data_IF_422772365493
#
_entry.id   IF_422772365493
#
_cell.length_a   1.000
_cell.length_b   1.000
_cell.length_c   1.000
_cell.angle_alpha   90.00
_cell.angle_beta   90.00
_cell.angle_gamma   90.00
#
_symmetry.space_group_name_H-M   'P 1'
#
loop_
_entity.id
_entity.type
_entity.pdbx_description
1 polymer ?
#
# COMPACT_ATOMS: atom_id res chain seq x y z
N UNK A 1 -46.68 51.88 24.50
CA UNK A 1 -46.30 51.22 22.80
C UNK A 1 -44.50 50.64 23.43
N UNK A 2 -44.55 49.66 23.85
CA UNK A 2 -42.64 49.17 24.10
C UNK A 2 -42.71 48.49 22.93
N UNK A 3 -41.68 48.79 21.84
CA UNK A 3 -41.01 47.95 21.00
C UNK A 3 -40.27 47.01 21.33
N UNK A 4 -40.36 46.07 21.07
CA UNK A 4 -39.65 44.66 20.71
C UNK A 4 -38.71 44.67 19.69
N UNK A 5 -38.06 45.06 19.67
CA UNK A 5 -36.28 44.67 18.78
C UNK A 5 -36.14 42.94 18.84
N UNK A 6 -36.29 42.36 17.73
CA UNK A 6 -36.27 40.65 17.82
C UNK A 6 -34.69 40.53 18.34
N UNK A 7 -34.69 40.02 18.55
CA UNK A 7 -32.91 39.20 19.19
C UNK A 7 -33.06 38.00 17.50
N UNK A 8 -32.13 38.65 16.29
CA UNK A 8 -32.04 37.48 15.67
C UNK A 8 -31.37 36.34 16.08
N UNK A 9 -31.72 35.04 15.71
CA UNK A 9 -30.59 33.80 15.83
C UNK A 9 -29.15 33.62 15.71
N UNK A 10 -28.42 33.75 16.84
CA UNK A 10 -27.37 33.74 16.59
C UNK A 10 -26.83 32.63 15.58
N UNK A 11 -26.63 33.00 14.24
CA UNK A 11 -26.04 32.12 13.14
C UNK A 11 -24.67 31.34 13.59
N UNK A 12 -25.44 30.32 14.10
CA UNK A 12 -24.13 28.99 14.33
C UNK A 12 -23.34 29.11 13.24
N UNK A 13 -22.32 29.87 13.17
CA UNK A 13 -21.04 29.39 12.41
C UNK A 13 -20.85 28.09 11.96
N UNK A 14 -20.51 27.68 10.84
CA UNK A 14 -20.44 26.10 9.99
C UNK A 14 -19.55 25.50 10.92
N UNK A 15 -19.32 24.56 11.42
CA UNK A 15 -18.00 24.29 12.45
C UNK A 15 -16.78 23.95 11.23
N UNK A 16 -15.89 24.62 11.56
CA UNK A 16 -14.87 24.70 10.63
C UNK A 16 -14.30 23.24 10.22
N UNK A 17 -14.41 22.74 8.86
CA UNK A 17 -13.98 21.64 8.67
C UNK A 17 -12.44 21.19 8.30
N UNK A 18 -12.02 21.23 9.33
CA UNK A 18 -10.54 20.78 9.44
C UNK A 18 -10.25 19.19 9.81
N UNK A 19 -9.53 18.84 9.43
CA UNK A 19 -9.07 17.46 8.95
C UNK A 19 -7.93 17.46 9.97
N UNK A 20 -8.41 16.63 10.89
CA UNK A 20 -7.71 16.03 12.36
C UNK A 20 -5.84 16.10 11.99
N UNK A 21 -5.16 16.58 13.05
CA UNK A 21 -3.70 16.73 13.08
C UNK A 21 -3.24 15.27 12.42
N UNK A 22 -3.64 14.52 13.55
CA UNK A 22 -3.07 12.98 13.45
C UNK A 22 -3.18 12.79 11.83
N UNK A 23 -4.67 12.46 11.33
CA UNK A 23 -5.11 12.23 10.37
C UNK A 23 -4.33 12.63 9.04
N UNK A 24 -3.60 13.51 9.50
CA UNK A 24 -3.10 14.95 8.73
C UNK A 24 -1.57 14.56 8.08
N UNK A 25 -1.40 14.23 9.38
CA UNK A 25 0.09 13.76 9.78
C UNK A 25 0.49 12.50 8.83
N UNK A 26 -0.43 11.67 9.07
CA UNK A 26 -0.65 10.35 8.80
C UNK A 26 -0.58 10.05 7.22
N UNK A 27 -1.53 11.04 6.65
CA UNK A 27 -1.69 11.19 5.20
C UNK A 27 -0.37 11.73 4.80
N UNK A 28 0.40 12.22 4.91
CA UNK A 28 1.08 13.11 4.32
C UNK A 28 2.69 11.76 4.21
N UNK A 29 2.56 11.16 5.71
CA UNK A 29 3.36 10.00 5.45
C UNK A 29 2.95 8.58 4.69
N UNK A 30 2.22 8.81 4.22
CA UNK A 30 1.26 7.74 3.32
C UNK A 30 2.19 7.99 2.29
N UNK A 31 1.64 9.42 1.71
CA UNK A 31 1.96 10.23 0.69
C UNK A 31 3.55 10.15 -0.06
N UNK A 32 4.29 10.55 1.01
CA UNK A 32 5.91 10.45 1.26
C UNK A 32 6.50 9.28 1.00
N UNK A 33 6.12 8.41 1.95
CA UNK A 33 6.41 6.58 1.97
C UNK A 33 5.92 6.06 0.32
N UNK A 34 4.70 6.01 -0.38
CA UNK A 34 4.64 5.55 -1.38
C UNK A 34 5.19 6.28 -2.22
N UNK A 35 5.66 7.52 -2.62
CA UNK A 35 6.60 8.04 -3.47
C UNK A 35 7.86 8.10 -3.24
N UNK A 36 8.33 8.15 -1.90
CA UNK A 36 9.63 7.40 -1.70
C UNK A 36 10.00 5.64 -1.86
N UNK A 37 8.98 5.19 -1.86
CA UNK A 37 9.11 3.20 -1.96
C UNK A 37 9.10 3.13 -3.82
N UNK A 38 8.21 4.05 -4.53
CA UNK A 38 8.28 4.20 -5.58
C UNK A 38 9.72 4.63 -6.78
N UNK A 39 9.86 5.46 -5.89
CA UNK A 39 11.43 6.33 -6.43
C UNK A 39 12.17 5.15 -6.25
N UNK A 40 12.61 4.73 -5.13
CA UNK A 40 13.51 3.90 -4.48
C UNK A 40 13.05 2.31 -4.82
N UNK A 41 12.70 1.84 -5.25
CA UNK A 41 12.19 0.89 -6.13
C UNK A 41 12.57 0.51 -7.59
N UNK A 42 12.32 1.84 -8.25
CA UNK A 42 12.45 2.54 -9.73
C UNK A 42 13.75 3.03 -10.05
N UNK A 43 14.13 3.92 -9.06
CA UNK A 43 15.49 4.49 -9.34
C UNK A 43 16.55 3.77 -8.95
N UNK A 44 16.60 3.40 -7.79
CA UNK A 44 17.78 2.88 -7.44
C UNK A 44 17.88 1.27 -6.82
N UNK A 45 16.76 0.64 -6.55
CA UNK A 45 16.61 -0.60 -6.09
C UNK A 45 16.88 -1.32 -7.60
N UNK A 46 16.32 -0.92 -8.78
CA UNK A 46 15.80 -1.55 -10.04
C UNK A 46 15.13 -3.04 -10.15
N UNK A 47 14.40 -3.13 -9.11
CA UNK A 47 13.17 -4.03 -8.96
C UNK A 47 11.83 -3.77 -9.57
N UNK A 48 11.67 -2.62 -10.30
CA UNK A 48 10.90 -1.97 -11.13
C UNK A 48 11.94 -1.04 -12.10
N UNK A 49 11.49 -1.39 -13.22
CA UNK A 49 10.54 -2.58 -13.79
C UNK A 49 11.69 -3.89 -13.38
N UNK A 50 11.02 -4.92 -13.26
CA UNK A 50 11.72 -6.42 -12.76
C UNK A 50 12.44 -6.92 -13.77
N UNK A 51 13.74 -7.16 -13.06
CA UNK A 51 14.92 -7.81 -14.36
C UNK A 51 14.69 -9.00 -14.84
N UNK A 52 15.09 -9.70 -15.56
CA UNK A 52 15.22 -11.04 -16.51
C UNK A 52 15.25 -12.43 -15.56
N UNK A 53 13.93 -13.21 -15.73
CA UNK A 53 13.94 -14.49 -15.05
C UNK A 53 14.87 -15.24 -15.93
N UNK A 54 14.46 -15.28 -17.17
CA UNK A 54 15.48 -16.06 -18.16
C UNK A 54 16.94 -15.41 -18.42
N UNK A 55 17.90 -15.70 -17.06
CA UNK A 55 18.96 -15.39 -17.15
C UNK A 55 20.04 -16.54 -16.36
N UNK A 56 21.12 -16.62 -16.93
CA UNK A 56 22.02 -17.72 -16.00
C UNK A 56 22.61 -17.16 -15.11
N UNK A 57 23.68 -17.60 -13.98
CA UNK A 57 24.14 -17.55 -12.72
C UNK A 57 25.44 -16.61 -12.99
N UNK A 58 26.09 -16.35 -13.99
CA UNK A 58 26.86 -15.70 -14.29
C UNK A 58 26.23 -14.24 -14.67
N UNK A 59 25.51 -14.07 -15.95
CA UNK A 59 24.56 -13.15 -16.15
C UNK A 59 23.78 -12.34 -14.17
N UNK A 60 23.55 -13.04 -13.49
CA UNK A 60 22.64 -12.49 -12.37
C UNK A 60 24.28 -12.12 -11.51
N UNK A 61 25.34 -12.72 -11.35
CA UNK A 61 26.72 -11.89 -10.79
C UNK A 61 26.73 -10.51 -11.48
N UNK A 62 26.83 -10.57 -12.35
CA UNK A 62 27.32 -9.55 -13.43
C UNK A 62 26.67 -8.41 -13.21
N UNK A 63 24.87 -8.54 -13.00
CA UNK A 63 24.08 -7.60 -12.63
C UNK A 63 24.01 -7.01 -11.49
N UNK A 64 24.15 -7.93 -10.32
CA UNK A 64 25.05 -7.43 -8.54
C UNK A 64 25.92 -6.41 -8.99
N UNK A 65 27.04 -7.07 -9.35
CA UNK A 65 28.34 -6.51 -9.73
C UNK A 65 27.62 -4.94 -10.18
N UNK A 66 27.18 -4.75 -11.23
CA UNK A 66 27.00 -3.37 -11.89
C UNK A 66 25.92 -2.67 -11.28
N UNK A 67 25.20 -2.98 -9.94
CA UNK A 67 24.11 -2.30 -9.16
C UNK A 67 24.40 -2.48 -7.62
N UNK A 68 25.71 -2.88 -7.74
CA UNK A 68 26.14 -2.61 -5.91
C UNK A 68 25.58 -1.50 -5.23
N UNK A 69 26.20 -0.55 -5.44
CA UNK A 69 26.14 0.66 -4.99
C UNK A 69 24.51 1.18 -4.95
N UNK A 70 24.07 0.75 -6.02
CA UNK A 70 22.41 1.63 -6.14
C UNK A 70 21.64 0.77 -5.45
N UNK A 71 21.97 -0.34 -5.36
CA UNK A 71 21.08 -1.70 -4.64
C UNK A 71 21.36 -1.16 -3.49
N UNK A 72 22.78 -1.12 -2.55
CA UNK A 72 22.85 -0.87 -1.02
C UNK A 72 22.62 0.57 -0.87
N UNK A 73 22.54 1.02 -1.19
CA UNK A 73 22.35 2.70 -1.07
C UNK A 73 20.57 2.52 -0.91
N UNK A 74 19.79 2.46 -2.07
CA UNK A 74 18.48 2.77 -2.20
C UNK A 74 18.18 0.96 -1.41
N UNK A 75 18.05 0.33 -1.19
CA UNK A 75 17.57 -0.91 -0.39
C UNK A 75 17.35 -0.18 1.48
N UNK A 76 18.77 -0.20 1.63
CA UNK A 76 18.67 0.67 3.13
C UNK A 76 18.42 1.82 3.31
N UNK A 77 17.85 2.51 2.26
CA UNK A 77 16.91 3.62 2.94
C UNK A 77 15.57 3.39 2.73
N UNK A 78 14.94 2.23 2.08
CA UNK A 78 13.96 2.04 2.24
C UNK A 78 13.50 1.00 3.14
N UNK A 79 14.94 -0.04 3.85
CA UNK A 79 14.39 -0.44 5.53
C UNK A 79 14.33 0.82 6.16
N UNK A 80 15.28 1.75 6.55
CA UNK A 80 14.71 2.89 7.25
C UNK A 80 13.09 3.51 7.06
N UNK A 81 12.86 3.75 6.21
CA UNK A 81 11.21 4.00 6.10
C UNK A 81 10.36 2.66 6.10
N UNK A 82 10.53 1.37 5.72
CA UNK A 82 9.91 0.31 5.32
C UNK A 82 8.84 0.22 6.88
N UNK A 83 8.92 0.97 7.77
CA UNK A 83 7.74 1.38 8.80
C UNK A 83 6.51 1.89 8.25
N UNK A 84 7.08 2.76 7.12
CA UNK A 84 5.79 3.61 6.88
C UNK A 84 4.77 3.06 6.16
N UNK A 85 4.93 0.95 5.81
CA UNK A 85 3.80 0.95 4.77
C UNK A 85 2.73 0.57 6.33
N UNK A 86 3.17 0.30 7.25
CA UNK A 86 2.25 -0.04 8.70
C UNK A 86 1.66 1.29 8.70
N UNK A 87 2.36 2.10 9.17
CA UNK A 87 1.25 3.41 9.07
C UNK A 87 0.42 3.90 7.97
N UNK A 88 0.51 3.83 6.69
CA UNK A 88 0.11 3.83 5.80
C UNK A 88 -1.56 2.97 5.92
N UNK A 89 -1.17 1.54 6.27
CA UNK A 89 -2.29 0.78 6.56
C UNK A 89 -3.10 1.33 7.48
N UNK A 90 -2.53 1.81 8.26
CA UNK A 90 -3.34 2.32 9.78
C UNK A 90 -4.45 3.72 9.44
N UNK A 91 -3.91 4.41 8.31
CA UNK A 91 -5.12 5.02 7.76
C UNK A 91 -6.24 4.77 7.19
N UNK A 92 -6.15 3.98 6.65
CA UNK A 92 -7.06 3.23 5.23
C UNK A 92 -7.83 2.29 6.98
N UNK A 93 -7.37 1.95 7.74
CA UNK A 93 -8.13 1.04 8.66
C UNK A 93 -8.83 1.83 9.30
N UNK A 94 -8.46 3.09 9.63
CA UNK A 94 -9.16 3.96 10.45
C UNK A 94 -10.55 5.01 9.59
N UNK A 95 -10.33 4.61 8.40
CA UNK A 95 -11.59 5.12 7.56
C UNK A 95 -12.56 3.87 7.60
N UNK A 96 -11.74 2.72 7.48
CA UNK A 96 -12.72 1.60 7.55
C UNK A 96 -13.58 1.44 8.32
N UNK A 97 -12.75 1.58 9.70
CA UNK A 97 -13.72 1.40 11.55
C UNK A 97 -14.95 2.48 11.27
N UNK A 98 -14.82 3.73 10.52
CA UNK A 98 -16.15 4.33 10.74
C UNK A 98 -16.59 4.01 9.24
N UNK A 99 -16.70 3.05 8.71
CA UNK A 99 -17.71 3.24 7.79
C UNK A 99 -18.85 1.56 8.18
N UNK A 100 -20.09 1.44 8.19
CA UNK A 100 -21.07 1.08 8.91
C UNK A 100 -20.96 -0.56 8.81
N UNK A 101 -20.02 -1.00 8.03
CA UNK A 101 -19.63 -2.32 7.64
C UNK A 101 -19.34 -3.06 9.24
N UNK A 102 -18.76 -1.89 10.32
CA UNK A 102 -18.18 -2.31 11.03
C UNK A 102 -16.47 -2.75 10.97
N UNK A 103 -15.91 -2.80 12.47
CA UNK A 103 -14.49 -3.15 12.13
C UNK A 103 -13.94 -4.12 12.45
N UNK A 104 -14.38 -5.48 12.15
CA UNK A 104 -13.52 -6.71 11.72
C UNK A 104 -13.01 -6.27 10.83
N UNK A 105 -13.97 -5.77 9.46
CA UNK A 105 -13.35 -5.89 8.25
C UNK A 105 -11.98 -4.99 8.20
N UNK A 106 -12.12 -3.80 9.33
CA UNK A 106 -10.77 -2.78 8.86
C UNK A 106 -9.56 -3.83 9.87
N UNK A 107 -9.52 -4.24 10.88
CA UNK A 107 -9.28 -5.34 11.72
C UNK A 107 -8.57 -6.57 10.70
N UNK A 108 -9.51 -6.92 9.67
CA UNK A 108 -8.67 -7.83 9.09
C UNK A 108 -7.90 -7.75 7.26
N UNK A 109 -8.06 -5.93 7.20
CA UNK A 109 -7.44 -5.42 5.87
C UNK A 109 -6.02 -5.24 6.97
N UNK A 110 -6.02 -4.71 8.06
CA UNK A 110 -4.72 -4.04 8.70
C UNK A 110 -3.59 -5.48 8.65
N UNK A 111 -4.31 -6.95 9.55
CA UNK A 111 -3.69 -7.86 9.81
C UNK A 111 -3.07 -8.25 8.16
N UNK A 112 -4.26 -8.42 7.20
CA UNK A 112 -3.80 -9.12 6.24
C UNK A 112 -2.43 -8.11 4.95
N UNK A 113 -3.00 -7.02 5.25
CA UNK A 113 -1.68 -6.10 4.76
C UNK A 113 -0.29 -6.17 5.39
N UNK A 114 -0.24 -6.25 7.03
CA UNK A 114 1.04 -5.95 7.70
C UNK A 114 1.48 -7.56 7.45
N UNK A 115 0.73 -8.90 7.22
CA UNK A 115 1.08 -9.71 6.56
C UNK A 115 2.09 -10.03 5.59
N UNK A 116 1.24 -9.47 4.54
CA UNK A 116 1.92 -8.63 3.42
C UNK A 116 3.05 -8.02 2.92
N UNK A 117 3.26 -7.09 3.97
CA UNK A 117 4.95 -6.41 3.96
C UNK A 117 6.09 -7.01 4.42
N UNK A 118 5.46 -7.96 4.82
CA UNK A 118 7.27 -8.93 5.56
C UNK A 118 7.85 -9.70 3.71
N UNK A 119 7.06 -10.53 3.01
CA UNK A 119 7.39 -11.10 2.03
C UNK A 119 6.90 -9.64 0.66
N UNK A 120 6.46 -8.94 1.10
CA UNK A 120 5.94 -8.00 -0.51
C UNK A 120 6.99 -7.00 -0.47
N UNK A 121 7.81 -7.06 1.07
CA UNK A 121 9.17 -5.73 0.62
C UNK A 121 10.40 -6.01 1.75
N UNK A 122 9.74 -6.85 2.97
CA UNK A 122 11.12 -6.83 3.85
C UNK A 122 11.88 -8.10 3.07
N UNK A 123 11.19 -9.40 2.67
CA UNK A 123 12.25 -10.19 2.10
C UNK A 123 13.25 -10.09 0.77
N UNK A 124 12.29 -8.88 0.12
CA UNK A 124 13.27 -8.71 -0.78
C UNK A 124 14.45 -7.50 -0.73
N UNK A 125 14.24 -6.87 0.22
CA UNK A 125 15.36 -6.01 0.65
C UNK A 125 16.53 -6.75 1.41
N UNK A 126 16.18 -7.76 2.25
CA UNK A 126 17.03 -8.57 2.99
C UNK A 126 18.00 -9.61 1.73
N UNK A 127 16.77 -10.21 0.66
CA UNK A 127 17.58 -11.15 -0.36
C UNK A 127 18.48 -10.30 -0.70
N UNK A 128 18.31 -9.14 -1.48
CA UNK A 128 19.42 -8.85 -2.48
C UNK A 128 20.33 -7.71 -1.52
N UNK A 129 20.08 -7.23 -0.69
CA UNK A 129 21.26 -6.52 0.56
C UNK A 129 22.20 -7.89 1.21
N UNK A 130 21.72 -9.02 1.25
CA UNK A 130 22.19 -10.19 1.47
C UNK A 130 23.53 -10.36 0.54
N UNK A 131 22.80 -10.69 -0.89
CA UNK A 131 23.58 -10.94 -1.63
C UNK A 131 24.60 -9.64 -1.83
N UNK A 132 24.35 -8.08 -2.03
CA UNK A 132 25.36 -7.30 -1.76
C UNK A 132 26.39 -7.21 -0.79
N UNK A 133 25.80 -8.01 0.28
CA UNK A 133 26.84 -7.86 1.48
C UNK A 133 28.21 -8.80 1.34
N UNK A 134 28.21 -9.70 0.58
CA UNK A 134 29.70 -10.19 -0.30
C UNK A 134 29.63 -10.58 -1.52
N UNK A 135 29.85 -9.80 -2.38
CA UNK A 135 29.96 -9.87 -4.05
C UNK A 135 30.62 -10.89 -4.62
N UNK A 136 31.43 -11.44 -4.19
CA UNK A 136 32.24 -12.78 -4.09
C UNK A 136 31.65 -14.34 -3.70
N UNK A 137 30.15 -14.08 -3.41
CA UNK A 137 29.60 -15.31 -3.27
C UNK A 137 29.12 -16.37 -4.61
N UNK A 138 29.26 -17.77 -4.21
CA UNK A 138 28.88 -18.25 -5.43
C UNK A 138 28.17 -18.16 -6.31
N UNK A 139 28.12 -18.20 -7.51
CA UNK A 139 26.88 -17.39 -8.81
C UNK A 139 26.33 -18.09 -8.18
N UNK A 140 25.60 -19.81 -7.76
CA UNK A 140 24.51 -20.07 -7.35
C UNK A 140 23.42 -19.33 -6.75
N UNK A 141 24.41 -19.25 -5.72
CA UNK A 141 23.93 -18.40 -3.97
C UNK A 141 23.06 -17.16 -4.79
N UNK A 142 23.91 -16.71 -5.21
CA UNK A 142 23.70 -14.87 -5.91
C UNK A 142 22.38 -15.43 -6.51
N UNK A 143 22.15 -16.46 -7.47
CA UNK A 143 20.69 -16.42 -8.52
C UNK A 143 19.62 -16.91 -7.46
N UNK A 144 19.80 -17.54 -6.54
CA UNK A 144 18.90 -17.86 -5.54
C UNK A 144 18.50 -17.08 -4.67
N UNK A 145 19.17 -15.67 -4.56
CA UNK A 145 18.64 -14.99 -3.83
C UNK A 145 18.08 -13.72 -4.54
N UNK A 146 18.28 -13.77 -5.87
CA UNK A 146 17.85 -13.17 -7.10
C UNK A 146 16.35 -13.37 -6.97
N UNK A 147 16.37 -14.94 -7.39
CA UNK A 147 14.86 -15.39 -7.44
C UNK A 147 13.87 -14.86 -6.27
N UNK A 148 14.41 -15.40 -5.20
CA UNK A 148 13.52 -15.34 -3.90
C UNK A 148 13.23 -14.14 -3.68
N UNK A 149 14.31 -12.91 -3.44
CA UNK A 149 13.56 -11.87 -3.46
C UNK A 149 12.79 -11.22 -4.43
N UNK A 150 12.52 -11.64 -5.95
CA UNK A 150 11.82 -11.37 -6.74
C UNK A 150 10.41 -11.82 -6.76
N UNK A 151 10.47 -13.21 -6.60
CA UNK A 151 9.26 -14.16 -6.67
C UNK A 151 8.80 -13.75 -5.10
N UNK A 152 9.36 -13.68 -4.09
CA UNK A 152 8.92 -12.90 -2.57
C UNK A 152 7.65 -11.58 -3.26
N UNK A 153 8.87 -10.88 -3.62
CA UNK A 153 7.93 -8.98 -3.87
C UNK A 153 6.98 -9.37 -4.85
N UNK A 154 7.16 -9.85 -5.91
CA UNK A 154 5.86 -9.90 -6.60
C UNK A 154 4.84 -11.03 -6.50
N UNK A 155 5.23 -12.28 -5.64
CA UNK A 155 4.47 -13.75 -5.37
C UNK A 155 3.70 -13.27 -4.18
N UNK A 156 3.84 -12.44 -3.42
CA UNK A 156 3.54 -12.22 -1.90
C UNK A 156 1.55 -12.19 -2.33
N UNK A 157 0.93 -12.83 -2.87
CA UNK A 157 -0.21 -12.57 -3.35
C UNK A 157 -1.91 -12.71 -2.53
N UNK A 158 -1.55 -13.47 -1.72
CA UNK A 158 -2.85 -14.19 -1.41
C UNK A 158 -2.83 -13.45 0.04
N UNK A 159 -1.82 -12.63 0.46
CA UNK A 159 -2.37 -11.98 1.73
C UNK A 159 -2.92 -10.29 1.36
N UNK A 160 -2.01 -9.50 0.34
CA UNK A 160 -3.02 -8.38 -0.88
C UNK A 160 -4.23 -8.78 -1.09
N UNK A 161 -4.45 -10.00 -1.74
CA UNK A 161 -5.51 -10.43 -2.01
C UNK A 161 -6.74 -10.44 -1.01
N UNK A 162 -6.21 -10.88 -0.07
CA UNK A 162 -7.58 -10.60 0.89
C UNK A 162 -7.58 -9.45 1.92
N UNK A 163 -6.74 -8.50 1.74
CA UNK A 163 -6.81 -7.37 1.96
C UNK A 163 -7.64 -6.36 1.40
N UNK A 164 -6.96 -6.40 -0.05
CA UNK A 164 -8.46 -6.05 -1.08
C UNK A 164 -9.90 -6.66 -1.11
N UNK A 165 -9.57 -7.45 -0.60
CA UNK A 165 -11.31 -8.62 -0.62
C UNK A 165 -11.92 -7.84 0.49
N UNK A 166 -11.35 -7.14 1.56
CA UNK A 166 -11.96 -6.89 2.98
C UNK A 166 -11.96 -5.31 2.54
N UNK A 167 -11.34 -4.64 2.04
CA UNK A 167 -12.01 -3.40 1.83
C UNK A 167 -12.68 -3.40 0.40
N UNK A 168 -12.33 -4.05 -0.34
CA UNK A 168 -13.87 -3.96 -1.39
C UNK A 168 -15.50 -4.09 -0.92
N UNK A 169 -15.46 -5.25 -0.24
CA UNK A 169 -16.35 -5.78 1.00
C UNK A 169 -17.16 -4.46 1.77
N UNK A 170 -16.00 -4.18 2.67
CA UNK A 170 -16.57 -3.09 3.86
C UNK A 170 -16.81 -1.56 2.81
N UNK A 171 -16.22 -1.33 1.78
CA UNK A 171 -17.12 -0.56 0.43
C UNK A 171 -18.14 -0.43 -0.09
N UNK A 172 -18.38 -1.76 -0.25
CA UNK A 172 -19.47 -2.64 -0.79
C UNK A 172 -20.73 -2.34 0.00
N UNK A 173 -20.53 -3.02 1.70
CA UNK A 173 -21.37 -2.81 2.33
C UNK A 173 -21.79 -1.46 3.19
N UNK A 174 -20.82 -0.52 3.60
CA UNK A 174 -20.66 1.07 3.67
C UNK A 174 -22.27 1.64 3.20
N UNK A 175 -23.25 2.14 4.35
CA UNK A 175 -24.13 2.76 4.30
C UNK A 175 -23.81 4.35 4.79
N UNK A 176 -22.29 4.75 5.03
CA UNK A 176 -21.88 6.10 5.32
C UNK A 176 -21.19 6.57 4.42
N UNK A 177 -20.79 5.80 3.21
CA UNK A 177 -20.19 6.35 2.02
C UNK A 177 -18.87 6.90 2.30
N UNK A 178 -18.67 6.51 3.01
CA UNK A 178 -17.03 7.16 3.50
C UNK A 178 -15.77 7.40 2.22
N UNK A 179 -16.15 6.01 1.73
CA UNK A 179 -15.25 5.50 0.43
C UNK A 179 -16.51 5.65 -0.77
N UNK A 180 -16.31 5.75 -1.73
CA UNK A 180 -17.26 6.02 -3.09
C UNK A 180 -17.56 4.30 -3.28
N UNK A 181 -18.78 4.03 -4.21
CA UNK A 181 -18.53 2.55 -4.27
C UNK A 181 -17.81 2.47 -5.22
N UNK A 182 -17.65 3.22 -6.19
CA UNK A 182 -16.74 2.63 -7.97
C UNK A 182 -15.25 2.13 -7.24
N UNK A 183 -14.89 2.86 -5.71
CA UNK A 183 -13.74 2.30 -5.41
C UNK A 183 -13.42 1.09 -5.16
N UNK A 184 -14.62 0.57 -4.51
CA UNK A 184 -14.59 -1.20 -4.45
C UNK A 184 -14.18 -1.84 -5.86
N UNK A 185 -14.56 -1.29 -6.91
CA UNK A 185 -14.58 -2.12 -8.30
C UNK A 185 -13.05 -2.12 -9.06
N UNK A 186 -12.36 -0.86 -8.52
CA UNK A 186 -10.36 -1.11 -8.63
C UNK A 186 -10.13 -1.70 -7.44
N UNK A 187 -10.68 -2.03 -5.83
CA UNK A 187 -10.38 -2.94 -5.07
C UNK A 187 -10.01 -4.28 -5.53
N UNK A 188 -11.51 -4.41 -6.61
CA UNK A 188 -11.62 -5.98 -6.78
C UNK A 188 -10.32 -6.42 -8.37
N UNK A 189 -10.15 -5.38 -9.25
CA UNK A 189 -9.65 -5.38 -10.02
C UNK A 189 -7.98 -5.46 -9.68
N UNK A 190 -7.43 -4.82 -7.87
CA UNK A 190 -6.28 -5.44 -7.75
C UNK A 190 -6.64 -7.37 -7.47
N UNK A 191 -7.61 -7.55 -6.87
CA UNK A 191 -7.65 -9.05 -6.84
C UNK A 191 -7.55 -10.05 -7.93
N UNK A 192 -8.33 -9.21 -9.12
CA UNK A 192 -7.82 -9.89 -10.35
C UNK A 192 -6.75 -9.63 -10.45
N UNK A 193 -5.59 -8.81 -10.61
CA UNK A 193 -4.25 -8.78 -11.13
C UNK A 193 -3.56 -9.74 -10.14
N UNK A 194 -3.61 -9.70 -8.89
CA UNK A 194 -3.23 -10.49 -8.28
C UNK A 194 -3.25 -11.94 -8.41
N UNK A 195 -4.58 -12.45 -8.76
CA UNK A 195 -4.51 -13.87 -9.11
C UNK A 195 -4.21 -14.03 -10.65
N UNK A 196 -3.54 -13.56 -11.64
CA UNK A 196 -2.90 -13.25 -12.80
C UNK A 196 -1.89 -13.12 -12.82
N UNK A 197 -1.08 -12.66 -11.55
CA UNK A 197 -0.10 -12.59 -10.98
C UNK A 197 0.65 -14.10 -10.87
N UNK A 198 -0.43 -15.28 -9.97
CA UNK A 198 0.31 -16.13 -9.77
C UNK A 198 1.04 -16.81 -11.04
N UNK A 199 0.69 -16.72 -12.03
CA UNK A 199 1.45 -17.15 -13.01
C UNK A 199 3.03 -17.50 -13.22
N UNK A 200 3.59 -16.62 -12.68
CA UNK A 200 4.75 -16.12 -12.17
C UNK A 200 5.58 -17.29 -12.13
N UNK A 201 5.01 -18.39 -11.02
CA UNK A 201 5.70 -19.41 -10.21
C UNK A 201 6.20 -20.61 -11.43
N UNK A 202 5.21 -20.19 -13.00
CA UNK A 202 5.35 -21.38 -13.99
C UNK A 202 6.20 -21.14 -14.51
N UNK A 203 6.16 -19.42 -14.96
CA UNK A 203 7.24 -19.28 -16.32
C UNK A 203 8.11 -18.15 -16.06
N UNK A 204 9.51 -18.84 -16.90
CA UNK A 204 10.53 -18.29 -16.81
C UNK A 204 10.99 -17.41 -17.61
N UNK A 205 10.11 -16.72 -18.56
CA UNK A 205 10.05 -15.84 -19.79
C UNK A 205 8.67 -15.85 -20.32
N UNK A 206 8.74 -14.80 -21.21
CA UNK A 206 6.97 -14.51 -21.77
C UNK A 206 6.15 -13.09 -20.89
N UNK A 207 4.91 -13.35 -21.39
CA UNK A 207 3.91 -12.19 -20.50
C UNK A 207 3.67 -12.94 -19.13
N UNK A 208 3.62 -13.99 -18.96
CA UNK A 208 3.56 -14.53 -17.87
C UNK A 208 4.77 -14.62 -16.59
N UNK A 209 5.88 -14.37 -17.25
CA UNK A 209 7.02 -14.49 -16.01
C UNK A 209 6.82 -12.92 -15.33
N UNK A 210 7.79 -13.04 -14.46
CA UNK A 210 7.56 -11.89 -13.31
C UNK A 210 7.94 -10.66 -14.07
N UNK A 211 8.33 -10.49 -15.28
CA UNK A 211 8.72 -9.47 -15.47
C UNK A 211 8.19 -9.28 -16.95
N UNK A 212 6.75 -10.50 -16.76
CA UNK A 212 6.00 -9.98 -18.41
C UNK A 212 5.16 -9.12 -18.43
N UNK A 213 4.54 -8.69 -19.37
CA UNK A 213 3.03 -8.06 -19.60
C UNK A 213 1.78 -7.70 -18.81
N UNK A 214 1.70 -9.43 -18.60
CA UNK A 214 0.43 -9.72 -18.08
C UNK A 214 0.72 -9.64 -16.26
N UNK A 215 1.31 -10.40 -15.68
CA UNK A 215 2.14 -10.34 -14.44
C UNK A 215 2.63 -9.16 -13.78
N UNK A 216 3.31 -8.13 -14.61
CA UNK A 216 3.80 -6.62 -13.84
C UNK A 216 2.97 -5.58 -14.07
N UNK A 217 3.18 -5.80 -15.20
CA UNK A 217 2.69 -4.30 -16.12
C UNK A 217 1.37 -3.61 -16.08
N UNK A 218 0.10 -4.90 -15.92
CA UNK A 218 -1.29 -4.70 -15.49
C UNK A 218 -1.28 -4.47 -14.51
N UNK A 219 -0.66 -5.24 -13.35
CA UNK A 219 -0.44 -4.41 -12.22
C UNK A 219 -0.01 -3.59 -11.25
N UNK A 220 0.93 -3.09 -12.29
CA UNK A 220 1.19 -1.51 -11.67
C UNK A 220 0.86 -0.40 -12.16
N UNK A 221 0.16 -0.72 -13.14
CA UNK A 221 -1.06 0.26 -13.58
C UNK A 221 -2.42 -0.18 -12.75
N UNK A 222 -3.15 -0.72 -12.28
CA UNK A 222 -4.01 -1.18 -11.85
C UNK A 222 -3.85 -0.53 -10.59
N UNK A 223 -2.57 -1.02 -9.64
CA UNK A 223 -2.03 -0.31 -8.55
C UNK A 223 -1.91 1.33 -8.23
N UNK A 224 -1.20 1.37 -9.47
CA UNK A 224 -0.92 3.46 -9.56
C UNK A 224 -2.18 3.77 -9.54
N UNK A 225 -3.49 3.71 -10.36
CA UNK A 225 -4.63 4.11 -10.65
C UNK A 225 -5.12 3.71 -9.18
N UNK A 226 -5.30 2.46 -8.50
CA UNK A 226 -5.51 2.86 -7.08
C UNK A 226 -5.18 3.61 -5.79
N UNK A 227 -3.65 3.78 -6.31
CA UNK A 227 -3.10 5.15 -5.20
C UNK A 227 -3.55 5.96 -5.63
N UNK A 228 -3.94 6.82 -6.67
CA UNK A 228 -3.84 7.83 -7.27
C UNK A 228 -5.77 8.26 -7.07
N UNK A 229 -6.64 7.55 -7.27
CA UNK A 229 -7.26 7.13 -6.45
C UNK A 229 -8.04 7.40 -5.03
N UNK A 230 -6.78 6.41 -4.24
CA UNK A 230 -7.51 6.69 -3.06
C UNK A 230 -6.63 8.01 -2.28
N UNK A 231 -5.87 8.80 -2.52
CA UNK A 231 -5.14 9.70 -2.09
C UNK A 231 -6.21 10.80 -2.03
N UNK A 232 -6.98 11.22 -2.87
CA UNK A 232 -7.83 12.17 -3.01
C UNK A 232 -9.03 11.56 -2.25
N UNK A 233 -9.39 10.53 -2.40
CA UNK A 233 -10.61 9.81 -1.03
C UNK A 233 -10.32 10.09 0.12
N UNK A 234 -8.76 9.66 0.98
CA UNK A 234 -8.46 10.11 1.87
C UNK A 234 -8.31 11.50 2.30
N UNK A 235 -7.98 12.01 1.60
CA UNK A 235 -8.02 13.76 1.89
C UNK A 235 -9.23 14.26 2.39
N UNK A 236 -10.54 13.73 1.24
CA UNK A 236 -11.51 14.07 1.31
C UNK A 236 -12.59 13.62 2.43
N UNK A 237 -12.16 12.28 2.81
CA UNK A 237 -12.66 11.80 4.22
C UNK A 237 -12.22 12.34 5.26
N UNK A 238 -11.01 12.78 4.86
CA UNK A 238 -10.56 12.98 5.99
C UNK A 238 -10.71 15.22 6.43
N UNK A 239 -10.99 15.66 5.53
CA UNK A 239 -11.83 17.15 5.77
C UNK A 239 -13.55 16.97 5.81
N UNK A 240 -13.99 15.77 5.70
CA UNK A 240 -15.15 16.11 5.43
C UNK A 240 -15.62 15.58 7.03
N UNK A 241 -14.68 14.73 8.18
CA UNK A 241 -14.64 14.91 9.22
C UNK A 241 -14.79 15.73 9.92
N UNK A 242 -15.94 16.09 11.14
CA UNK A 242 -16.43 16.99 11.88
C UNK A 242 -16.03 16.59 12.94
N UNK A 243 -16.12 17.01 14.08
CA UNK A 243 -15.88 17.27 15.96
C UNK A 243 -16.76 16.96 15.93
N UNK A 244 -18.23 16.35 15.57
CA UNK A 244 -19.33 15.72 16.00
C UNK A 244 -19.17 14.60 15.53
N UNK A 245 -18.25 14.04 14.57
CA UNK A 245 -18.55 12.29 13.65
C UNK A 245 -18.23 11.55 15.16
N UNK A 246 -18.87 10.89 15.81
CA UNK A 246 -19.05 9.98 17.11
C UNK A 246 -17.51 9.41 17.22
N UNK A 247 -17.52 9.85 18.47
CA UNK A 247 -15.65 9.27 18.56
C UNK A 247 -15.94 7.23 18.65
N UNK A 248 -14.67 7.01 17.83
CA UNK A 248 -14.98 5.73 18.02
C UNK A 248 -15.01 4.82 19.21
N UNK A 249 -15.15 5.07 20.30
CA UNK A 249 -15.07 5.07 21.19
C UNK A 249 -15.74 6.24 21.92
N UNK A 250 -17.16 5.38 22.46
CA UNK A 250 -17.65 6.32 23.18
C UNK A 250 -16.85 5.96 25.22
N UNK A 251 -16.55 7.08 25.75
CA UNK A 251 -15.91 6.76 26.86
C UNK A 251 -17.30 5.82 28.23
N UNK A 252 -16.31 5.02 28.36
CA UNK A 252 -17.42 4.16 29.56
C UNK A 252 -18.49 4.32 30.23
N UNK A 253 -18.22 5.92 30.84
CA UNK A 253 -18.93 7.08 31.15
C UNK A 253 -20.73 7.09 30.81
N UNK A 254 -20.59 6.98 29.40
CA UNK A 254 -21.48 6.96 28.66
C UNK A 254 -22.66 6.44 27.90
N UNK A 255 -22.35 5.41 28.56
CA UNK A 255 -23.44 4.26 28.79
C UNK A 255 -24.76 3.81 29.65
#
# INVERSE_FOLDING_TARGET
MTTLTPVAPAGSAAPERRMHRDVRLTYWIFAAFYTTLSAGVVLLGRATPPPRPDVTDAQVQHWFGQHHTTIQVGFVALLVIAGGAAISNGIIGYFMKRMSSGPILAYAFIASMGVGAIPGLQLLLVSWLTAEFRPDRDPKILHMLYELGMLSYNGSLGCFTAAYAMIAIAILYDRNKIFPKWFAYISIWQIVTEVLATQMWFFHSGAFAWNGMITFYIAIVVFGLWIVCLLPILWRAGTTETERAPALYLPEDAR
#
